data_IF_301941535746
#
_entry.id   IF_301941535746
#
_cell.length_a   1.000
_cell.length_b   1.000
_cell.length_c   1.000
_cell.angle_alpha   90.00
_cell.angle_beta   90.00
_cell.angle_gamma   90.00
#
_symmetry.space_group_name_H-M   'P 1'
#
loop_
_entity.id
_entity.type
_entity.pdbx_description
1 polymer ?
#
# COMPACT_ATOMS: atom_id res chain seq x y z
N UNK A 1 11.30 -9.37 1.79
CA UNK A 1 11.16 -7.52 1.96
C UNK A 1 10.38 -7.62 3.38
N UNK A 2 10.32 -7.33 4.37
CA UNK A 2 9.92 -7.16 5.71
C UNK A 2 9.05 -6.22 6.03
N UNK A 3 7.46 -5.89 6.57
CA UNK A 3 6.98 -4.80 6.86
C UNK A 3 7.29 -4.49 8.43
N UNK A 4 8.21 -3.28 8.46
CA UNK A 4 8.48 -3.25 9.94
C UNK A 4 6.98 -2.12 10.52
N UNK A 5 6.62 -1.17 9.94
CA UNK A 5 5.05 -0.63 10.44
C UNK A 5 4.47 -0.40 9.45
N UNK A 6 3.04 -0.48 9.70
CA UNK A 6 2.03 -0.32 9.00
C UNK A 6 0.85 0.73 10.19
N UNK A 7 0.81 2.23 9.45
CA UNK A 7 0.44 3.26 10.39
C UNK A 7 -1.52 2.79 10.25
N UNK A 8 -1.64 3.02 11.43
CA UNK A 8 -3.05 2.31 11.64
C UNK A 8 -4.08 3.73 11.57
N UNK A 9 -3.47 4.38 10.87
CA UNK A 9 -4.99 6.12 10.29
C UNK A 9 -4.32 6.19 8.78
N UNK A 10 -5.03 6.23 7.82
CA UNK A 10 -5.20 7.27 6.50
C UNK A 10 -3.96 8.24 6.24
N UNK A 11 -3.86 8.68 5.39
CA UNK A 11 -3.45 10.61 5.30
C UNK A 11 -4.27 11.17 4.83
N UNK A 12 -4.57 12.37 4.61
CA UNK A 12 -5.76 12.72 3.66
C UNK A 12 -6.20 12.26 2.35
N UNK A 13 -5.01 11.71 1.92
CA UNK A 13 -5.67 11.11 0.30
C UNK A 13 -5.94 9.70 0.63
N UNK A 14 -6.50 9.15 1.76
CA UNK A 14 -6.89 7.92 2.81
C UNK A 14 -6.03 7.16 2.17
N UNK A 15 -4.77 7.17 2.52
CA UNK A 15 -3.24 5.96 1.77
C UNK A 15 -2.95 5.72 3.09
N UNK A 16 -2.71 4.69 3.28
CA UNK A 16 -2.09 3.81 5.15
C UNK A 16 -0.88 3.76 4.69
N UNK A 17 0.13 4.29 5.34
CA UNK A 17 2.12 4.30 5.05
C UNK A 17 2.54 2.54 5.79
N UNK A 18 2.89 1.85 4.64
CA UNK A 18 3.57 1.37 5.14
C UNK A 18 5.43 1.46 5.23
N UNK A 19 6.14 1.15 5.96
CA UNK A 19 7.48 1.26 6.10
C UNK A 19 8.30 -0.46 5.93
N UNK A 20 8.84 -0.33 5.42
CA UNK A 20 9.66 -2.02 5.25
C UNK A 20 11.25 -2.23 6.00
N UNK A 21 11.65 -2.94 6.24
CA UNK A 21 12.67 -3.53 6.74
C UNK A 21 13.81 -2.71 6.40
N UNK A 22 13.88 -2.51 5.23
CA UNK A 22 14.74 -1.92 4.15
C UNK A 22 15.06 -0.19 4.41
N UNK A 23 13.46 0.22 5.28
CA UNK A 23 13.77 1.53 5.15
C UNK A 23 12.41 2.41 4.23
N UNK A 24 12.61 1.59 3.11
CA UNK A 24 11.53 1.95 2.00
C UNK A 24 10.12 2.44 2.63
N UNK A 25 9.73 3.12 2.23
CA UNK A 25 8.06 3.69 2.52
C UNK A 25 7.09 3.76 1.22
N UNK A 26 5.67 3.19 1.31
CA UNK A 26 4.69 3.23 0.43
C UNK A 26 3.67 3.24 1.09
N UNK A 27 2.93 4.20 0.10
CA UNK A 27 1.50 4.44 0.55
C UNK A 27 0.46 3.56 -0.27
N UNK A 28 -0.28 2.83 0.58
CA UNK A 28 -1.47 1.76 -0.20
C UNK A 28 -2.54 2.37 0.14
N UNK A 29 -3.86 2.15 -0.16
CA UNK A 29 -5.10 2.33 -0.44
C UNK A 29 -5.27 0.85 0.86
N UNK A 30 -6.87 1.77 1.52
CA UNK A 30 -7.42 0.66 2.46
C UNK A 30 -7.09 -1.03 1.48
N UNK A 31 -7.94 -1.14 0.28
CA UNK A 31 -8.51 -2.28 0.05
C UNK A 31 -7.10 -2.97 -0.55
N UNK A 32 -5.76 -2.42 -0.88
CA UNK A 32 -4.62 -3.14 -1.30
C UNK A 32 -3.84 -3.68 0.00
N UNK A 33 -4.20 -3.14 0.93
CA UNK A 33 -3.84 -3.57 2.81
C UNK A 33 -4.55 -4.96 2.96
N UNK A 34 -5.32 -4.33 2.73
CA UNK A 34 -6.52 -5.90 3.17
C UNK A 34 -6.78 -6.99 2.44
N UNK A 35 -6.74 -6.90 1.06
CA UNK A 35 -6.21 -7.45 0.14
C UNK A 35 -5.15 -8.95 -0.12
N UNK A 36 -3.51 -7.93 0.72
CA UNK A 36 -2.45 -8.42 0.74
C UNK A 36 -2.36 -9.29 2.54
N UNK A 37 -3.64 -9.12 3.25
CA UNK A 37 -3.34 -8.84 4.47
C UNK A 37 -2.36 -8.25 5.33
N UNK A 38 -1.98 -7.55 4.95
CA UNK A 38 -0.72 -6.40 5.73
C UNK A 38 -0.62 -6.43 6.99
N UNK A 39 0.13 -6.75 7.54
CA UNK A 39 0.85 -6.17 8.98
C UNK A 39 2.10 -6.00 9.44
N UNK A 40 2.37 -5.11 10.62
CA UNK A 40 3.57 -5.37 10.95
C UNK A 40 4.00 -7.20 11.36
N UNK A 41 5.60 -6.85 11.42
CA UNK A 41 6.08 -8.33 10.89
C UNK A 41 6.05 -9.27 10.12
N UNK A 42 5.22 -8.70 8.94
CA UNK A 42 4.96 -9.84 7.73
C UNK A 42 5.71 -9.47 6.92
N UNK A 43 6.19 -10.73 6.57
CA UNK A 43 7.38 -11.04 5.71
C UNK A 43 6.85 -11.56 4.14
N UNK A 44 7.01 -10.63 3.28
CA UNK A 44 6.63 -10.58 2.02
C UNK A 44 7.75 -11.76 0.89
N UNK A 45 7.74 -12.57 0.42
CA UNK A 45 8.78 -12.88 -0.95
C UNK A 45 8.62 -11.84 -1.93
N UNK A 46 9.62 -12.44 -2.79
CA UNK A 46 9.69 -11.57 -4.13
C UNK A 46 8.50 -11.30 -4.99
N UNK A 47 7.70 -12.46 -5.04
CA UNK A 47 6.57 -12.93 -5.81
C UNK A 47 5.43 -12.16 -5.30
N UNK A 48 5.07 -12.30 -3.78
CA UNK A 48 4.23 -11.43 -2.87
C UNK A 48 4.58 -9.54 -2.79
N UNK A 49 5.57 -9.48 -3.11
CA UNK A 49 6.19 -8.17 -3.07
C UNK A 49 5.68 -7.20 -4.81
N UNK A 50 6.30 -8.00 -5.82
CA UNK A 50 6.05 -7.20 -7.19
C UNK A 50 4.23 -7.71 -7.36
N UNK A 51 3.72 -8.46 -6.98
CA UNK A 51 2.05 -8.52 -6.91
C UNK A 51 1.58 -7.32 -6.28
N UNK A 52 2.38 -6.71 -5.22
CA UNK A 52 1.99 -5.87 -4.25
C UNK A 52 2.03 -4.27 -4.74
N UNK A 53 3.51 -4.50 -5.19
CA UNK A 53 3.92 -2.93 -6.19
C UNK A 53 2.99 -3.24 -7.38
N UNK A 54 2.44 -4.12 -8.00
CA UNK A 54 1.39 -3.73 -9.28
C UNK A 54 0.34 -3.54 -8.99
N UNK A 55 -0.46 -4.14 -7.94
CA UNK A 55 -2.12 -3.68 -7.29
C UNK A 55 -1.72 -2.49 -6.62
N UNK A 56 -0.69 -1.85 -5.92
CA UNK A 56 -0.91 -0.68 -5.63
C UNK A 56 -0.50 0.59 -6.79
N UNK A 57 0.08 0.39 -7.88
CA UNK A 57 0.33 1.06 -8.61
C UNK A 57 -1.19 1.38 -9.54
N UNK A 58 -2.00 0.20 -9.79
CA UNK A 58 -3.60 -0.25 -10.29
C UNK A 58 -4.26 0.57 -9.73
N UNK A 59 -4.03 0.23 -7.92
CA UNK A 59 -5.18 1.34 -7.38
C UNK A 59 -5.13 2.77 -7.51
N UNK A 60 -3.78 3.31 -6.92
CA UNK A 60 -3.23 4.50 -7.57
C UNK A 60 -3.54 5.50 -8.91
N UNK A 61 -3.45 4.26 -9.54
CA UNK A 61 -4.29 4.98 -10.93
C UNK A 61 -5.71 5.48 -11.43
N UNK A 62 -6.66 4.12 -10.79
CA UNK A 62 -7.41 4.09 -10.53
C UNK A 62 -8.32 5.07 -9.47
N UNK A 63 -8.13 5.46 -8.26
CA UNK A 63 -8.15 6.82 -7.40
C UNK A 63 -7.67 8.02 -7.76
N UNK A 64 -6.16 8.27 -8.88
CA UNK A 64 -6.19 9.65 -9.35
C UNK A 64 -7.46 9.76 -10.67
N UNK A 65 -7.56 8.86 -11.33
CA UNK A 65 -9.10 8.80 -12.26
C UNK A 65 -10.08 9.29 -11.66
N UNK A 66 -10.40 8.67 -10.50
CA UNK A 66 -12.07 9.07 -9.74
C UNK A 66 -11.59 10.32 -9.30
N UNK A 67 -10.45 10.98 -9.21
CA UNK A 67 -10.41 12.69 -8.61
C UNK A 67 -10.36 13.28 -9.61
N UNK A 68 -9.83 12.95 -10.57
CA UNK A 68 -10.45 14.13 -11.82
C UNK A 68 -11.67 13.59 -12.30
N UNK A 69 -12.32 13.37 -12.51
CA UNK A 69 -13.89 12.97 -12.60
C UNK A 69 -15.31 13.18 -12.13
N UNK A 70 -14.74 13.59 -10.44
CA UNK A 70 -15.47 14.03 -9.42
C UNK A 70 -14.69 15.41 -8.92
N UNK A 71 -14.13 15.92 -9.19
CA UNK A 71 -13.37 17.87 -9.02
C UNK A 71 -14.22 18.70 -9.88
#
# INVERSE_FOLDING_TARGET
MKIESLKTAPDRAGRYWVTFDDGTKMGLYRQTVEDFALYSGKELDEQEMEALRTAAGQMSAKMRAVRIVSA
#
